data_IF_127965925646
#
_entry.id   IF_127965925646
#
_cell.length_a   1.000
_cell.length_b   1.000
_cell.length_c   1.000
_cell.angle_alpha   90.00
_cell.angle_beta   90.00
_cell.angle_gamma   90.00
#
_symmetry.space_group_name_H-M   'P 1'
#
loop_
_entity.id
_entity.type
_entity.pdbx_description
1 polymer ?
#
# COMPACT_ATOMS: atom_id res chain seq x y z
N UNK A 1 -22.13 29.12 1.06
CA UNK A 1 -20.85 27.85 1.81
C UNK A 1 -20.20 27.60 0.18
N UNK A 2 -18.65 28.00 -0.19
CA UNK A 2 -17.96 27.95 -1.31
C UNK A 2 -18.31 26.41 -1.59
N UNK A 3 -18.35 26.48 -3.10
CA UNK A 3 -19.56 25.07 -3.74
C UNK A 3 -18.24 24.22 -3.97
N UNK A 4 -18.76 22.67 -3.86
CA UNK A 4 -17.69 21.23 -3.72
C UNK A 4 -16.96 21.26 -4.79
N UNK A 5 -17.07 22.38 -5.79
CA UNK A 5 -16.77 21.92 -7.10
C UNK A 5 -15.18 22.73 -6.72
N UNK A 6 -13.87 21.88 -7.37
CA UNK A 6 -12.62 22.13 -6.64
C UNK A 6 -11.65 21.47 -5.87
N UNK A 7 -13.04 20.91 -4.80
CA UNK A 7 -12.11 20.38 -3.48
C UNK A 7 -11.57 18.94 -3.44
N UNK A 8 -11.98 18.33 -4.31
CA UNK A 8 -11.22 17.04 -4.84
C UNK A 8 -10.25 16.91 -4.89
N UNK A 9 -9.50 18.00 -5.38
CA UNK A 9 -7.82 17.81 -5.66
C UNK A 9 -6.97 18.23 -4.24
N UNK A 10 -7.61 18.81 -3.24
CA UNK A 10 -7.11 19.41 -2.13
C UNK A 10 -7.21 18.24 -1.39
N UNK A 11 -8.27 17.18 -1.21
CA UNK A 11 -8.52 15.93 -0.66
C UNK A 11 -7.80 14.51 -0.94
N UNK A 12 -7.44 14.78 -2.04
CA UNK A 12 -6.50 13.97 -2.26
C UNK A 12 -4.84 14.10 -2.46
N UNK A 13 -4.30 15.18 -2.72
CA UNK A 13 -2.92 15.86 -2.46
C UNK A 13 -2.83 15.75 -0.53
N UNK A 14 -1.43 15.43 -0.31
CA UNK A 14 -0.93 15.98 1.37
C UNK A 14 -0.66 17.33 1.66
N UNK A 15 -0.88 17.44 2.46
CA UNK A 15 -1.21 18.67 3.03
C UNK A 15 0.02 19.68 2.89
N UNK A 16 1.21 19.51 2.56
CA UNK A 16 2.25 20.08 2.22
C UNK A 16 2.42 20.10 0.65
N UNK A 17 1.80 19.81 0.02
CA UNK A 17 1.40 20.18 -1.63
C UNK A 17 0.35 21.03 -1.76
N UNK A 18 -0.14 21.88 -1.10
CA UNK A 18 -1.48 22.57 -1.21
C UNK A 18 -1.03 23.43 -1.51
N UNK A 19 -1.83 24.34 -2.79
CA UNK A 19 -1.82 26.15 -3.35
C UNK A 19 -2.50 26.67 -2.03
N UNK A 20 -2.23 28.00 -2.05
CA UNK A 20 -3.15 28.96 -1.00
C UNK A 20 -4.91 28.96 -1.27
N UNK A 21 -5.02 28.95 -2.18
CA UNK A 21 -6.23 28.65 -2.86
C UNK A 21 -7.13 26.74 -1.97
N UNK A 22 -6.15 26.12 -2.14
CA UNK A 22 -6.60 24.83 -1.48
C UNK A 22 -6.50 24.78 0.18
N UNK A 23 -5.41 25.38 0.46
CA UNK A 23 -5.42 25.72 1.86
C UNK A 23 -6.55 26.38 2.32
N UNK A 24 -7.17 27.25 1.63
CA UNK A 24 -7.82 28.38 2.04
C UNK A 24 -9.26 27.06 1.90
N UNK A 25 -9.46 26.59 1.31
CA UNK A 25 -10.45 25.56 0.75
C UNK A 25 -10.73 24.42 2.03
N UNK A 26 -10.19 23.92 1.71
CA UNK A 26 -9.23 22.68 3.54
C UNK A 26 -10.00 23.36 4.37
N UNK A 27 -9.29 24.84 4.64
CA UNK A 27 -9.54 25.34 6.55
C UNK A 27 -10.57 25.29 6.81
N UNK A 28 -11.67 25.68 6.02
CA UNK A 28 -12.95 25.70 6.18
C UNK A 28 -13.54 24.43 6.06
N UNK A 29 -13.39 23.68 4.71
CA UNK A 29 -13.51 22.22 4.89
C UNK A 29 -13.33 21.44 6.46
N UNK A 30 -12.37 21.25 6.26
CA UNK A 30 -12.25 20.18 7.84
C UNK A 30 -13.00 20.72 9.05
N UNK A 31 -13.21 22.58 9.27
CA UNK A 31 -14.20 22.70 10.23
C UNK A 31 -15.60 22.20 10.31
N UNK A 32 -15.98 21.99 9.05
CA UNK A 32 -17.70 21.82 8.41
C UNK A 32 -17.42 20.02 9.35
N UNK A 33 -19.17 20.04 9.10
CA UNK A 33 -19.45 19.14 9.52
C UNK A 33 -19.79 17.40 8.62
N UNK A 34 -19.09 17.84 7.65
CA UNK A 34 -19.26 17.23 6.62
C UNK A 34 -19.00 15.95 6.44
N UNK A 35 -19.76 14.98 5.79
CA UNK A 35 -18.95 13.60 6.15
C UNK A 35 -17.48 13.44 5.09
N UNK A 36 -17.53 14.70 4.11
CA UNK A 36 -16.12 14.38 3.35
C UNK A 36 -15.03 14.89 4.32
N UNK A 37 -15.12 15.91 5.41
CA UNK A 37 -13.85 16.51 6.39
C UNK A 37 -13.95 15.32 7.23
N UNK A 38 -14.79 14.50 8.09
CA UNK A 38 -14.67 13.50 8.79
C UNK A 38 -13.82 12.36 7.98
N UNK A 39 -14.44 11.95 6.51
CA UNK A 39 -13.57 10.77 5.94
C UNK A 39 -11.97 11.58 5.89
N UNK A 40 -11.25 12.64 5.41
CA UNK A 40 -10.31 13.47 4.97
C UNK A 40 -9.50 13.38 6.96
N UNK A 41 -10.30 13.56 8.14
CA UNK A 41 -9.62 13.49 9.18
C UNK A 41 -8.99 12.25 9.78
N UNK A 42 -9.73 11.02 9.25
CA UNK A 42 -9.59 9.11 9.37
C UNK A 42 -8.77 9.24 7.89
N UNK A 43 -8.32 9.19 7.42
CA UNK A 43 -7.51 8.89 6.13
C UNK A 43 -5.97 9.78 7.04
N UNK A 44 -5.96 10.62 7.56
CA UNK A 44 -5.03 11.74 7.74
C UNK A 44 -4.55 10.75 9.05
N UNK A 45 -5.09 10.59 9.98
CA UNK A 45 -4.80 10.32 11.10
C UNK A 45 -4.29 8.70 10.58
N UNK A 46 -4.75 7.74 9.84
CA UNK A 46 -3.90 6.72 9.44
C UNK A 46 -2.62 6.67 8.67
N UNK A 47 -2.41 7.84 7.72
CA UNK A 47 -1.37 8.05 7.21
C UNK A 47 -0.31 8.55 8.71
N UNK A 48 -0.65 9.20 9.62
CA UNK A 48 0.00 9.65 10.70
C UNK A 48 0.88 8.29 11.09
N UNK A 49 0.20 7.88 11.52
CA UNK A 49 0.26 6.44 12.38
C UNK A 49 1.17 5.58 11.65
N UNK A 50 1.26 5.21 10.50
CA UNK A 50 2.08 4.74 9.76
C UNK A 50 3.59 6.09 9.62
N UNK A 51 3.55 6.61 9.44
CA UNK A 51 5.06 7.80 9.27
C UNK A 51 5.66 8.03 10.76
N UNK A 52 4.61 7.92 11.64
CA UNK A 52 5.44 8.32 13.18
C UNK A 52 6.13 7.45 13.56
N UNK A 53 6.91 6.52 12.85
CA UNK A 53 8.18 5.42 13.28
C UNK A 53 7.28 4.89 14.71
N UNK A 54 6.24 4.55 14.76
CA UNK A 54 5.82 4.02 16.67
C UNK A 54 6.69 2.54 16.67
N UNK A 55 6.77 2.40 17.88
CA UNK A 55 7.06 1.34 18.35
C UNK A 55 5.92 -0.13 17.98
N UNK A 56 6.26 -1.23 18.06
CA UNK A 56 4.96 -2.14 17.90
C UNK A 56 4.14 -2.11 18.98
N UNK A 57 4.38 -1.78 20.01
CA UNK A 57 3.36 -1.76 21.56
C UNK A 57 2.87 -0.63 21.22
N UNK A 58 2.94 0.66 20.71
CA UNK A 58 2.33 2.05 20.10
C UNK A 58 1.87 1.79 18.95
N UNK A 59 2.23 1.37 18.11
CA UNK A 59 1.10 1.22 16.60
C UNK A 59 0.48 -0.18 17.14
N UNK A 60 -0.06 -1.11 18.00
CA UNK A 60 -1.28 -1.57 18.31
C UNK A 60 -2.02 -0.91 18.94
N UNK A 61 -1.73 -0.18 20.10
CA UNK A 61 -2.49 0.90 20.58
C UNK A 61 -2.96 1.87 20.10
N UNK A 62 -2.42 2.68 18.72
CA UNK A 62 -2.58 3.26 18.09
C UNK A 62 -3.59 2.82 17.56
N UNK A 63 -3.46 1.51 16.79
CA UNK A 63 -4.27 1.08 15.90
C UNK A 63 -5.69 0.78 16.14
N UNK A 64 -5.76 0.21 17.43
CA UNK A 64 -7.24 -0.03 18.16
C UNK A 64 -8.06 1.49 18.35
N UNK A 65 -7.04 2.45 18.89
CA UNK A 65 -7.87 3.65 19.06
C UNK A 65 -8.33 4.32 17.48
N UNK A 66 -7.89 4.36 16.45
CA UNK A 66 -8.42 4.46 15.32
C UNK A 66 -9.54 3.41 14.64
N UNK A 67 -9.19 2.27 14.56
CA UNK A 67 -10.37 1.04 14.59
C UNK A 67 -11.81 1.58 15.40
N UNK A 68 -11.48 2.38 16.40
CA UNK A 68 -12.46 2.24 17.44
C UNK A 68 -13.32 3.72 16.89
N UNK A 69 -12.54 4.77 16.32
CA UNK A 69 -13.03 6.14 15.28
C UNK A 69 -13.16 5.88 14.26
N UNK A 70 -12.43 4.58 13.23
CA UNK A 70 -13.13 4.21 11.92
C UNK A 70 -14.92 3.83 12.03
N UNK A 71 -14.94 3.27 13.17
CA UNK A 71 -16.10 2.09 13.36
C UNK A 71 -17.45 3.02 13.81
N UNK A 72 -17.47 3.76 14.35
CA UNK A 72 -17.86 5.22 15.30
C UNK A 72 -18.03 5.85 14.40
N UNK A 73 -17.41 6.40 12.93
CA UNK A 73 -17.23 7.33 11.78
C UNK A 73 -18.75 7.55 11.05
N UNK A 74 -19.97 6.54 11.01
CA UNK A 74 -20.58 6.74 9.99
C UNK A 74 -20.16 6.45 8.63
N UNK A 75 -19.18 5.95 8.30
CA UNK A 75 -18.71 6.27 7.19
C UNK A 75 -18.99 4.42 6.52
N UNK A 76 -19.45 3.84 5.76
CA UNK A 76 -19.34 2.65 5.45
C UNK A 76 -17.91 1.78 4.99
N UNK A 77 -17.13 2.61 4.16
CA UNK A 77 -15.92 2.30 3.71
C UNK A 77 -14.89 2.38 4.85
N UNK A 78 -14.96 3.74 5.93
CA UNK A 78 -13.81 3.26 6.71
C UNK A 78 -14.28 2.54 7.55
N UNK A 79 -15.67 1.83 8.39
CA UNK A 79 -16.13 0.85 8.66
C UNK A 79 -15.63 -0.48 8.04
N UNK A 80 -15.83 -0.59 7.48
CA UNK A 80 -14.97 -1.79 6.01
C UNK A 80 -13.32 -2.20 6.53
N UNK A 81 -12.66 -1.27 5.81
CA UNK A 81 -11.52 -0.75 6.32
C UNK A 81 -11.06 -1.05 7.98
N UNK A 82 -11.55 -0.51 9.32
CA UNK A 82 -11.62 -0.52 10.15
C UNK A 82 -11.88 -1.98 10.39
N UNK A 83 -12.46 -2.78 9.80
CA UNK A 83 -12.52 -4.54 9.91
C UNK A 83 -11.53 -5.33 9.57
N UNK A 84 -10.86 -4.86 8.42
CA UNK A 84 -9.76 -5.35 7.19
C UNK A 84 -8.73 -5.69 8.24
N UNK A 85 -8.37 -4.05 8.95
CA UNK A 85 -6.99 -3.59 9.66
C UNK A 85 -7.53 -4.53 10.98
N UNK A 86 -8.29 -4.94 11.34
CA UNK A 86 -8.62 -5.51 12.31
C UNK A 86 -8.08 -7.05 12.12
N UNK A 87 -8.77 -7.84 11.27
CA UNK A 87 -8.26 -9.17 10.86
C UNK A 87 -7.18 -9.21 10.45
N UNK A 88 -6.87 -8.09 9.87
CA UNK A 88 -4.72 -8.49 9.80
C UNK A 88 -3.89 -7.48 10.57
N UNK A 89 -4.38 -7.27 11.74
CA UNK A 89 -3.85 -6.59 12.84
C UNK A 89 -2.33 -7.13 13.33
N UNK A 90 -1.83 -8.49 13.34
CA UNK A 90 -0.86 -9.21 13.99
C UNK A 90 -0.15 -8.76 12.64
N UNK A 91 0.17 -9.16 11.25
CA UNK A 91 0.62 -8.59 10.38
C UNK A 91 1.21 -7.18 10.07
N UNK A 92 0.46 -6.22 10.53
CA UNK A 92 0.65 -4.83 10.91
C UNK A 92 1.38 -4.49 11.49
N UNK A 93 1.44 -5.22 12.55
CA UNK A 93 2.32 -4.71 13.91
C UNK A 93 3.66 -5.43 13.44
N UNK A 94 3.65 -6.52 12.99
CA UNK A 94 5.09 -6.81 12.72
C UNK A 94 5.50 -6.50 11.69
N UNK A 95 5.05 -5.48 10.84
CA UNK A 95 5.22 -4.73 9.56
C UNK A 95 6.19 -3.40 10.46
N UNK A 96 5.74 -2.83 11.63
CA UNK A 96 6.08 -1.98 12.49
C UNK A 96 7.60 -2.54 13.16
N UNK A 97 7.53 -3.63 13.67
CA UNK A 97 9.03 -4.76 14.02
C UNK A 97 9.91 -4.87 12.48
N UNK A 98 9.38 -4.85 11.58
CA UNK A 98 10.45 -5.55 11.04
C UNK A 98 10.77 -4.80 9.77
N UNK A 99 9.71 -3.41 9.73
CA UNK A 99 9.70 -2.30 8.66
C UNK A 99 9.65 -3.35 7.02
N UNK A 100 9.26 -4.74 6.88
CA UNK A 100 9.30 -5.38 5.81
C UNK A 100 8.05 -4.95 5.42
N UNK A 101 7.93 -4.60 3.98
CA UNK A 101 6.78 -4.64 3.22
C UNK A 101 6.11 -5.59 2.46
N UNK A 102 4.90 -5.69 1.65
CA UNK A 102 4.58 -6.10 0.83
C UNK A 102 5.32 -6.33 -0.37
N UNK A 103 6.21 -4.90 -0.59
CA UNK A 103 6.71 -4.20 -1.85
C UNK A 103 7.48 -5.46 -2.81
N UNK A 104 8.22 -6.31 -1.87
CA UNK A 104 9.18 -7.22 -2.04
C UNK A 104 8.74 -8.28 -2.79
N UNK A 105 7.18 -9.08 -2.59
CA UNK A 105 6.45 -9.96 -2.73
C UNK A 105 5.53 -9.39 -3.84
N UNK A 106 5.20 -8.39 -4.03
CA UNK A 106 4.46 -7.76 -4.88
C UNK A 106 5.23 -7.55 -6.08
N UNK A 107 6.44 -6.90 -5.83
CA UNK A 107 7.28 -7.26 -7.36
C UNK A 107 7.92 -8.30 -7.69
N UNK A 108 8.08 -9.54 -6.82
CA UNK A 108 7.93 -10.96 -7.44
C UNK A 108 7.39 -11.39 -8.26
N UNK A 109 5.58 -11.06 -7.57
CA UNK A 109 4.77 -11.64 -8.02
C UNK A 109 4.43 -10.62 -9.34
N UNK A 110 4.42 -9.74 -9.26
CA UNK A 110 4.31 -9.23 -10.70
C UNK A 110 5.65 -9.23 -12.25
N UNK A 111 6.94 -9.78 -11.74
CA UNK A 111 7.68 -10.57 -12.34
C UNK A 111 6.92 -11.89 -12.87
N UNK A 112 6.80 -12.73 -11.91
CA UNK A 112 6.66 -13.93 -12.46
C UNK A 112 4.48 -13.66 -13.65
N UNK A 113 4.55 -13.12 -13.08
CA UNK A 113 2.88 -12.49 -13.84
C UNK A 113 3.08 -11.93 -15.39
N UNK A 114 4.59 -10.89 -15.61
CA UNK A 114 5.26 -10.75 -16.69
C UNK A 114 5.59 -11.60 -17.46
N UNK A 115 6.40 -12.72 -16.58
CA UNK A 115 6.87 -14.20 -17.39
C UNK A 115 5.81 -15.10 -18.26
N UNK A 116 4.27 -15.20 -17.21
CA UNK A 116 3.84 -15.94 -17.53
C UNK A 116 3.08 -15.30 -18.94
N UNK A 117 2.91 -14.19 -18.94
CA UNK A 117 2.11 -12.94 -20.15
C UNK A 117 3.28 -13.46 -21.32
N UNK A 118 4.61 -13.26 -21.16
CA UNK A 118 5.09 -13.24 -22.78
C UNK A 118 5.65 -14.78 -22.99
N UNK A 119 5.35 -15.86 -22.04
CA UNK A 119 5.34 -17.36 -22.44
C UNK A 119 3.78 -17.63 -23.17
N UNK A 120 2.61 -16.79 -22.79
CA UNK A 120 1.65 -16.78 -22.82
C UNK A 120 1.14 -18.25 -22.29
N UNK A 121 1.53 -18.82 -21.28
CA UNK A 121 1.19 -19.66 -20.37
C UNK A 121 2.42 -20.76 -20.88
N UNK A 122 3.27 -21.55 -19.32
CA UNK A 122 3.82 -22.55 -19.54
C UNK A 122 2.85 -23.63 -19.62
N UNK A 123 3.79 -25.00 -20.43
CA UNK A 123 2.88 -26.65 -20.64
C UNK A 123 3.16 -26.91 -19.41
N UNK A 124 4.04 -27.10 -18.22
CA UNK A 124 3.85 -27.37 -17.01
C UNK A 124 4.26 -26.24 -16.01
N UNK A 125 3.37 -27.02 -14.68
CA UNK A 125 3.95 -26.10 -13.36
C UNK A 125 5.39 -26.16 -13.64
N UNK A 126 5.80 -27.15 -13.75
CA UNK A 126 7.69 -27.07 -12.99
C UNK A 126 8.33 -25.47 -13.89
N UNK A 127 7.59 -25.93 -15.16
CA UNK A 127 8.33 -25.22 -16.18
C UNK A 127 8.41 -23.32 -15.52
N UNK A 128 6.79 -23.35 -14.94
CA UNK A 128 6.89 -21.89 -14.43
C UNK A 128 7.97 -21.63 -13.10
N UNK A 129 7.85 -22.55 -12.14
CA UNK A 129 8.46 -22.65 -11.34
C UNK A 129 10.04 -22.80 -11.12
N UNK A 130 10.90 -23.31 -12.35
CA UNK A 130 11.62 -22.80 -12.75
C UNK A 130 12.30 -21.27 -13.04
N UNK A 131 11.36 -20.74 -14.14
CA UNK A 131 11.38 -19.37 -14.35
C UNK A 131 11.29 -18.75 -13.13
N UNK A 132 10.06 -18.67 -12.39
CA UNK A 132 10.09 -18.39 -10.95
C UNK A 132 11.62 -18.31 -10.53
N UNK A 133 12.37 -19.02 -10.20
CA UNK A 133 13.40 -19.03 -9.61
C UNK A 133 14.55 -18.58 -10.13
N UNK A 134 14.55 -18.55 -11.56
CA UNK A 134 15.40 -17.87 -12.55
C UNK A 134 15.54 -16.43 -12.22
N UNK A 135 14.34 -16.21 -12.01
CA UNK A 135 14.28 -14.20 -12.57
C UNK A 135 14.62 -13.93 -11.09
N UNK A 136 13.58 -14.36 -9.99
CA UNK A 136 13.54 -13.83 -8.72
C UNK A 136 14.72 -14.06 -7.26
N UNK A 137 15.30 -15.64 -8.14
CA UNK A 137 16.36 -16.21 -6.78
C UNK A 137 17.47 -15.25 -7.23
N UNK A 138 18.06 -14.55 -7.87
CA UNK A 138 18.88 -13.63 -8.25
C UNK A 138 20.65 -14.98 -8.21
N UNK A 139 20.19 -16.28 -9.05
CA UNK A 139 21.26 -17.12 -8.87
C UNK A 139 22.73 -16.68 -9.41
N UNK A 140 23.84 -16.83 -8.62
CA UNK A 140 25.04 -16.70 -8.90
C UNK A 140 25.95 -17.33 -9.97
N UNK A 141 25.64 -18.30 -9.98
CA UNK A 141 26.17 -19.61 -10.39
C UNK A 141 25.42 -21.01 -11.23
N UNK A 142 24.94 -19.77 -12.41
CA UNK A 142 24.07 -20.30 -13.43
C UNK A 142 24.54 -21.51 -14.27
N UNK A 143 24.53 -22.65 -14.41
CA UNK A 143 25.48 -23.55 -15.54
C UNK A 143 25.30 -22.51 -17.08
N UNK A 144 26.23 -22.60 -18.04
CA UNK A 144 26.19 -22.10 -19.43
C UNK A 144 25.59 -22.61 -20.23
N UNK A 145 24.25 -21.63 -20.35
CA UNK A 145 23.54 -22.11 -21.79
C UNK A 145 23.71 -22.76 -22.90
N UNK A 146 23.21 -24.62 -22.41
CA UNK A 146 24.29 -25.46 -23.44
C UNK A 146 23.50 -25.19 -25.10
N UNK A 147 22.52 -23.71 -25.53
CA UNK A 147 22.46 -23.69 -26.44
C UNK A 147 23.17 -22.85 -26.95
N UNK A 148 23.95 -21.92 -26.35
CA UNK A 148 24.63 -20.71 -26.81
C UNK A 148 25.88 -21.13 -27.10
N UNK A 149 26.61 -21.37 -28.14
CA UNK A 149 27.90 -22.29 -28.37
C UNK A 149 28.95 -21.41 -28.35
N UNK A 150 30.32 -21.67 -27.78
CA UNK A 150 31.39 -20.94 -27.52
C UNK A 150 31.55 -19.90 -27.94
N UNK A 151 31.94 -18.16 -27.87
CA UNK A 151 32.15 -17.67 -28.87
C UNK A 151 33.01 -18.16 -29.89
N UNK A 152 33.55 -17.82 -30.58
CA UNK A 152 34.52 -18.40 -31.56
C UNK A 152 35.57 -17.56 -31.32
N UNK A 153 37.13 -18.06 -30.57
CA UNK A 153 37.94 -17.93 -30.08
C UNK A 153 39.26 -16.63 -30.78
#
# INVERSE_FOLDING_TARGET
>A
MPERKGSRWALLKDSERWSYKQLCTMHWLQRSGLKTARAWHLKQALRRLYAAGLSPEEADHQLDRWISWARRSRLPPFKRLGATLREHKAGIIEHFRSGLTNASVETMNAQIQAAKARAKGYATHENLIAIAYLLCAKLKHLPRNPWLAPAAA
#
